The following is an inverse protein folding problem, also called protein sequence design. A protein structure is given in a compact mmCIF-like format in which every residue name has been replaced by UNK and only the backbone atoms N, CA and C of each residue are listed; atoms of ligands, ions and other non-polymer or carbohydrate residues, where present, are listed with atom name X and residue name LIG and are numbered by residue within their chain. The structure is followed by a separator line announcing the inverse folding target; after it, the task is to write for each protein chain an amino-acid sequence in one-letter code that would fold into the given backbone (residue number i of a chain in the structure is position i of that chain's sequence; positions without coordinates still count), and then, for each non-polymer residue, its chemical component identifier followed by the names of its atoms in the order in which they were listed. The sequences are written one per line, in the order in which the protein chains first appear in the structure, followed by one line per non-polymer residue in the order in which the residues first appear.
data_IF_925587273360
#
_entry.id   IF_925587273360
#
_cell.length_a   1.000
_cell.length_b   1.000
_cell.length_c   1.000
_cell.angle_alpha   90.00
_cell.angle_beta   90.00
_cell.angle_gamma   90.00
#
_symmetry.space_group_name_H-M   'P 1'
#
loop_
_entity.id
_entity.type
_entity.pdbx_description
1 polymer ?
#
# COMPACT_ATOMS: atom_id res chain seq x y z
N UNK A 1 11.32 -5.82 10.47
CA UNK A 1 10.44 -6.79 9.22
C UNK A 1 11.10 -7.40 9.51
N UNK A 2 10.33 -8.59 9.06
CA UNK A 2 10.88 -10.15 8.33
C UNK A 2 10.65 -10.16 7.62
N UNK A 3 11.78 -10.96 6.59
CA UNK A 3 11.81 -11.18 5.33
C UNK A 3 11.00 -12.15 4.65
N UNK A 4 10.61 -12.85 5.63
CA UNK A 4 9.19 -13.84 5.25
C UNK A 4 8.12 -12.98 4.87
N UNK A 5 7.75 -12.29 5.83
CA UNK A 5 6.34 -11.62 5.37
C UNK A 5 6.16 -11.17 4.04
N UNK A 6 7.68 -10.14 3.31
CA UNK A 6 7.86 -9.55 2.32
C UNK A 6 7.72 -10.74 1.44
N UNK A 7 8.22 -11.52 1.79
CA UNK A 7 8.23 -12.94 0.27
C UNK A 7 6.74 -13.38 0.42
N UNK A 8 6.00 -13.53 1.35
CA UNK A 8 4.39 -13.79 1.05
C UNK A 8 3.86 -12.49 0.58
N UNK A 9 3.72 -11.75 0.54
CA UNK A 9 3.42 -10.61 0.34
C UNK A 9 3.43 -10.80 -1.19
N UNK A 10 4.83 -10.37 -1.53
CA UNK A 10 5.30 -10.15 -3.08
C UNK A 10 4.07 -11.71 -3.90
N UNK A 11 4.49 -12.75 -3.23
CA UNK A 11 3.64 -14.02 -3.78
C UNK A 11 2.13 -13.63 -4.11
N UNK A 12 1.63 -12.89 -3.32
CA UNK A 12 0.35 -11.99 -3.51
C UNK A 12 -0.06 -10.77 -4.34
N UNK A 13 1.60 -9.76 -4.54
CA UNK A 13 1.22 -8.35 -5.54
C UNK A 13 2.33 -8.78 -5.85
N UNK A 14 2.65 -9.20 -7.22
CA UNK A 14 3.78 -9.43 -7.95
C UNK A 14 4.14 -8.40 -8.36
N UNK A 15 3.81 -7.29 -8.57
CA UNK A 15 4.27 -6.15 -9.03
C UNK A 15 4.73 -5.13 -7.51
N UNK A 16 5.78 -5.27 -7.78
CA UNK A 16 6.63 -4.62 -6.10
C UNK A 16 6.28 -3.03 -6.07
N UNK A 17 5.95 -2.38 -7.49
CA UNK A 17 5.64 -0.99 -7.34
C UNK A 17 4.17 -1.02 -6.81
N UNK A 18 3.22 -1.65 -7.06
CA UNK A 18 2.07 -2.16 -6.82
C UNK A 18 1.98 -2.20 -5.13
N UNK A 19 2.61 -3.62 -5.01
CA UNK A 19 2.93 -3.87 -3.86
C UNK A 19 3.51 -2.50 -2.10
N UNK A 20 4.00 -1.73 -2.95
CA UNK A 20 4.71 -0.90 -2.14
C UNK A 20 3.64 0.45 -1.45
N UNK A 21 2.62 0.54 -2.95
CA UNK A 21 1.61 1.88 -3.00
C UNK A 21 0.90 1.18 -1.74
N UNK A 22 0.12 -0.15 -1.79
CA UNK A 22 -0.51 -0.76 -1.54
C UNK A 22 -0.27 -0.82 0.08
N UNK A 23 1.11 -1.21 0.61
CA UNK A 23 2.01 -1.38 1.65
C UNK A 23 1.69 0.40 2.57
N UNK A 24 2.40 1.37 1.40
CA UNK A 24 2.15 2.75 2.07
C UNK A 24 1.04 3.29 2.87
N UNK A 25 0.27 2.98 1.89
CA UNK A 25 -1.32 3.52 1.91
C UNK A 25 -2.03 2.85 2.79
N UNK A 26 -1.90 1.82 2.97
CA UNK A 26 -2.60 0.71 4.08
C UNK A 26 -1.81 1.34 5.63
N UNK A 27 -0.32 1.60 5.91
CA UNK A 27 0.32 1.38 6.80
C UNK A 27 -0.17 2.74 7.27
N UNK A 28 -0.19 4.09 6.51
CA UNK A 28 -0.45 5.36 6.69
C UNK A 28 -1.92 4.98 7.71
N UNK A 29 -3.10 4.61 6.88
CA UNK A 29 -4.31 4.67 7.21
C UNK A 29 -4.77 3.86 8.58
N UNK A 30 -3.59 2.82 8.84
CA UNK A 30 -4.38 2.06 10.47
C UNK A 30 -3.37 2.57 10.97
N UNK A 31 -1.91 3.36 10.89
CA UNK A 31 -0.99 3.74 11.83
C UNK A 31 -1.80 4.24 12.69
N UNK A 32 -1.52 4.05 13.81
CA UNK A 32 -1.69 4.79 15.20
C UNK A 32 -0.30 5.26 16.05
N UNK A 33 -0.21 6.66 16.15
CA UNK A 33 0.89 7.22 17.35
C UNK A 33 1.25 6.45 18.41
N UNK A 34 0.54 6.01 18.90
CA UNK A 34 0.58 4.68 19.86
C UNK A 34 1.78 3.92 19.98
N UNK A 35 1.59 3.45 18.60
CA UNK A 35 2.21 1.83 17.99
C UNK A 35 3.66 2.72 17.36
N UNK A 36 4.74 1.95 17.07
CA UNK A 36 5.71 1.71 16.22
C UNK A 36 5.34 1.40 14.85
N UNK A 37 5.47 2.30 14.16
CA UNK A 37 5.10 2.25 12.50
C UNK A 37 5.50 0.89 12.02
N UNK A 38 6.71 0.25 12.40
CA UNK A 38 7.46 -0.99 11.92
C UNK A 38 5.98 -1.94 12.48
N UNK A 39 5.44 -2.15 13.40
CA UNK A 39 4.67 -2.97 13.83
C UNK A 39 3.30 -2.92 13.03
N UNK A 40 2.85 -1.94 12.79
CA UNK A 40 1.84 -1.68 11.79
C UNK A 40 1.88 -2.22 10.28
N UNK A 41 3.59 -1.96 10.01
CA UNK A 41 4.12 -2.28 8.36
C UNK A 41 4.11 -3.69 8.35
N UNK A 42 4.04 -4.55 9.34
CA UNK A 42 4.56 -6.04 9.11
C UNK A 42 3.31 -6.48 9.68
N UNK A 43 2.02 -5.59 9.91
CA UNK A 43 0.54 -6.32 10.49
C UNK A 43 0.22 -6.00 9.00
N UNK A 44 0.07 -5.04 8.01
CA UNK A 44 0.36 -4.85 6.86
C UNK A 44 0.56 -5.90 5.94
N UNK A 45 1.70 -6.10 5.90
CA UNK A 45 2.28 -7.20 5.03
C UNK A 45 1.78 -8.59 5.72
N UNK A 46 1.52 -9.12 6.41
CA UNK A 46 1.03 -10.00 6.89
C UNK A 46 -0.95 -10.28 6.59
N UNK A 47 -1.43 -9.34 6.67
CA UNK A 47 -2.57 -9.12 5.64
C UNK A 47 -2.67 -9.33 4.46
N UNK A 48 -1.59 -8.88 3.75
CA UNK A 48 -1.03 -8.86 2.63
C UNK A 48 -0.67 -10.65 1.53
N UNK A 49 -0.40 -11.09 2.53
CA UNK A 49 0.31 -12.52 2.51
C UNK A 49 -0.69 -13.82 2.83
N UNK A 50 -1.35 -13.35 3.76
CA UNK A 50 -2.97 -14.14 4.44
C UNK A 50 -4.42 -13.96 3.48
N UNK A 51 -4.33 -12.83 2.48
CA UNK A 51 -5.12 -12.47 1.19
C UNK A 51 -5.96 -11.58 2.35
N UNK A 52 -6.28 -11.48 3.60
CA UNK A 52 -7.24 -10.70 4.18
C UNK A 52 -6.83 -8.87 3.28
N UNK A 53 -5.70 -9.08 2.98
CA UNK A 53 -5.93 -7.14 2.86
C UNK A 53 -7.20 -6.81 2.20
N UNK A 54 -7.65 -7.32 1.70
CA UNK A 54 -9.36 -6.76 0.77
C UNK A 54 -10.08 -5.91 1.50
N UNK A 55 -9.69 -6.32 2.87
CA UNK A 55 -10.52 -5.88 4.24
C UNK A 55 -10.03 -3.70 3.95
N UNK A 56 -9.23 -3.51 3.53
CA UNK A 56 -7.96 -2.43 4.15
C UNK A 56 -7.80 -1.65 2.94
N UNK A 57 -7.56 -1.90 2.07
CA UNK A 57 -7.15 -1.03 0.56
C UNK A 57 -8.94 -1.09 -0.35
N UNK A 58 -9.68 -0.43 0.01
CA UNK A 58 -10.45 -0.08 -1.48
C UNK A 58 -9.75 0.91 -2.10
N UNK A 59 -9.79 -0.08 -3.05
CA UNK A 59 -8.51 1.04 -4.39
C UNK A 59 -9.11 2.16 -4.30
N UNK A 60 -8.24 2.71 -4.04
CA UNK A 60 -8.04 4.33 -4.96
C UNK A 60 -7.08 4.04 -6.08
N UNK A 61 -7.44 3.51 -7.28
CA UNK A 61 -7.10 4.14 -8.95
C UNK A 61 -6.12 5.68 -8.38
N UNK A 62 -4.86 6.19 -7.84
CA UNK A 62 -5.00 7.37 -7.92
C UNK A 62 -4.89 7.63 -9.04
N UNK A 63 -5.91 9.11 -9.61
CA UNK A 63 -6.01 9.30 -10.74
C UNK A 63 -4.74 9.53 -11.38
N UNK A 64 -4.29 8.87 -12.51
CA UNK A 64 -3.11 9.34 -13.32
C UNK A 64 -2.59 11.08 -12.49
N UNK A 65 -2.13 11.21 -12.34
CA UNK A 65 -1.05 12.98 -11.69
C UNK A 65 -1.77 13.46 -13.43
N UNK A 66 -2.56 14.71 -13.40
CA UNK A 66 -2.27 15.56 -14.26
C UNK A 66 -1.43 15.99 -15.22
N UNK A 67 -1.44 15.26 -16.36
CA UNK A 67 -0.48 15.79 -17.47
C UNK A 67 -0.25 16.91 -17.22
N UNK A 68 0.67 17.72 -17.88
CA UNK A 68 1.22 18.82 -17.80
C UNK A 68 0.16 19.79 -19.02
N UNK A 69 -0.01 19.30 -19.72
CA UNK A 69 -1.57 19.19 -20.90
C UNK A 69 -2.59 19.62 -20.61
N UNK A 70 -3.01 18.91 -18.93
CA UNK A 70 -4.55 18.55 -18.18
C UNK A 70 -4.32 20.50 -17.63
N UNK A 71 -3.32 20.76 -17.06
CA UNK A 71 -3.16 22.04 -16.26
C UNK A 71 -2.88 23.06 -16.95
N UNK A 72 -2.46 23.47 -18.32
CA UNK A 72 -2.63 24.28 -19.15
C UNK A 72 -3.80 24.25 -19.72
N UNK A 73 -4.83 23.37 -20.62
CA UNK A 73 -5.72 23.52 -20.85
C UNK A 73 -7.18 23.87 -19.75
N UNK A 74 -6.97 24.24 -18.79
CA UNK A 74 -7.69 24.30 -17.12
C UNK A 74 -7.69 25.97 -17.30
N UNK A 75 -7.18 26.80 -17.73
CA UNK A 75 -6.98 28.17 -18.32
C UNK A 75 -7.55 29.12 -19.22
#
# INVERSE_FOLDING_TARGET
MRSENVFLAASRIPNRYTLCHALAQATRQLHVTSTRTQDTTNKVLVDIGSGSYGMVVKSQVLPPPPTELDVLLSI
#
